data_IF_290475909732
#
_entry.id   IF_290475909732
#
_cell.length_a   1.000
_cell.length_b   1.000
_cell.length_c   1.000
_cell.angle_alpha   90.00
_cell.angle_beta   90.00
_cell.angle_gamma   90.00
#
_symmetry.space_group_name_H-M   'P 1'
#
loop_
_entity.id
_entity.type
_entity.pdbx_description
1 polymer ?
#
# COMPACT_ATOMS: atom_id res chain seq x y z
N UNK A 1 9.45 -15.24 10.15
CA UNK A 1 9.58 -16.13 9.49
C UNK A 1 8.16 -16.27 8.50
N UNK A 2 8.50 -15.51 6.96
CA UNK A 2 7.13 -15.72 6.45
C UNK A 2 7.19 -17.33 5.57
N UNK A 3 6.38 -18.36 5.59
CA UNK A 3 6.44 -19.56 5.46
C UNK A 3 6.75 -19.91 3.92
N UNK A 4 7.62 -20.29 3.62
CA UNK A 4 8.04 -20.75 2.48
C UNK A 4 7.18 -21.45 1.41
N UNK A 5 6.70 -20.82 0.67
CA UNK A 5 5.47 -21.43 -0.37
C UNK A 5 4.48 -21.29 0.23
N UNK A 6 2.88 -21.29 -0.21
CA UNK A 6 2.49 -20.42 -1.74
C UNK A 6 1.73 -19.37 -1.00
N UNK A 7 2.48 -18.07 -1.26
CA UNK A 7 1.36 -16.53 -1.09
C UNK A 7 1.71 -16.36 -2.61
N UNK A 8 0.38 -15.81 -3.07
CA UNK A 8 0.35 -15.23 -4.51
C UNK A 8 -0.38 -14.04 -4.08
N UNK A 9 0.34 -12.66 -4.31
CA UNK A 9 0.16 -11.54 -3.90
C UNK A 9 -0.77 -10.62 -5.43
N UNK A 10 -1.74 -10.49 -5.35
CA UNK A 10 -2.37 -9.91 -6.37
C UNK A 10 -2.57 -7.95 -5.90
N UNK A 11 -1.81 -7.35 -6.92
CA UNK A 11 -1.55 -5.96 -6.58
C UNK A 11 -2.19 -5.16 -8.31
N UNK A 12 -2.61 -4.18 -7.83
CA UNK A 12 -2.96 -3.08 -9.07
C UNK A 12 -1.91 -2.34 -9.70
N UNK A 13 -1.19 -2.28 -8.85
CA UNK A 13 0.12 -1.50 -8.68
C UNK A 13 1.49 -1.83 -8.20
N UNK A 14 2.52 -1.73 -8.37
CA UNK A 14 3.41 -1.41 -7.74
C UNK A 14 4.45 -0.06 -7.88
N UNK A 15 5.09 0.22 -6.83
CA UNK A 15 5.66 1.41 -6.27
C UNK A 15 6.69 2.20 -6.22
N UNK A 16 7.34 2.73 -6.53
CA UNK A 16 8.75 3.22 -6.33
C UNK A 16 9.39 3.03 -4.87
N UNK A 17 8.88 3.88 -4.03
CA UNK A 17 9.00 3.47 -3.23
C UNK A 17 8.48 4.36 -1.59
N UNK A 18 8.94 4.33 -0.16
CA UNK A 18 8.34 4.90 0.70
C UNK A 18 8.55 6.23 1.35
N UNK A 19 7.67 7.12 1.92
CA UNK A 19 8.18 8.58 2.53
C UNK A 19 8.68 7.92 3.80
N UNK A 20 9.13 8.70 4.74
CA UNK A 20 9.78 8.46 5.67
C UNK A 20 8.33 8.61 6.96
N UNK A 21 7.18 9.16 6.40
CA UNK A 21 5.95 8.69 7.17
C UNK A 21 5.31 6.94 6.92
N UNK A 22 5.88 6.18 5.98
CA UNK A 22 5.17 5.24 5.60
C UNK A 22 4.22 4.84 4.32
N UNK A 23 4.23 5.84 3.71
CA UNK A 23 3.07 6.40 2.60
C UNK A 23 4.17 6.31 1.19
N UNK A 24 2.91 5.42 0.27
CA UNK A 24 3.44 5.03 -1.15
C UNK A 24 3.71 5.86 -1.84
N UNK A 25 5.20 5.92 -2.05
CA UNK A 25 5.27 7.17 -3.75
C UNK A 25 5.13 6.46 -4.93
N UNK A 26 4.94 7.56 -5.74
CA UNK A 26 3.37 8.39 -5.53
C UNK A 26 2.20 7.90 -5.06
N UNK A 27 2.05 6.83 -4.88
CA UNK A 27 0.78 5.99 -4.20
C UNK A 27 -0.44 6.91 -4.36
N UNK A 28 -1.01 6.89 -3.43
CA UNK A 28 -2.62 7.36 -3.25
C UNK A 28 -3.05 8.24 -2.48
N UNK A 29 -2.10 8.16 -1.20
CA UNK A 29 -1.80 9.15 0.24
C UNK A 29 -3.14 8.45 1.11
N UNK A 30 -4.00 8.84 2.28
CA UNK A 30 -4.74 8.31 2.87
C UNK A 30 -6.19 7.57 2.00
N UNK A 31 -5.91 6.37 1.92
CA UNK A 31 -7.10 5.50 1.58
C UNK A 31 -8.13 5.32 1.87
N UNK A 32 -8.45 5.46 3.35
CA UNK A 32 -9.20 5.83 4.34
C UNK A 32 -9.77 6.77 4.35
N UNK A 33 -9.22 8.12 4.13
CA UNK A 33 -10.38 9.55 3.73
C UNK A 33 -10.86 9.55 2.69
N UNK A 34 -10.26 8.68 1.16
CA UNK A 34 -10.43 8.96 0.08
C UNK A 34 -11.70 7.92 0.34
N UNK A 35 -11.92 6.73 1.03
CA UNK A 35 -13.06 5.94 0.59
C UNK A 35 -14.41 6.43 1.28
N UNK A 36 -13.99 6.94 2.32
CA UNK A 36 -14.91 6.96 3.13
C UNK A 36 -15.26 8.55 3.54
N UNK A 37 -14.54 9.69 3.30
CA UNK A 37 -14.43 10.83 3.88
C UNK A 37 -13.70 11.16 5.06
N UNK A 38 -13.76 12.17 5.07
CA UNK A 38 -12.48 13.18 6.25
C UNK A 38 -13.44 12.34 7.19
N UNK A 39 -12.53 12.03 8.48
CA UNK A 39 -12.76 11.54 10.22
C UNK A 39 -14.01 12.66 9.98
#
# INVERSE_FOLDING_TARGET
>A
YMPDNDISLWVAAIDDELTVKSYIVPGLGDAGDLAFGSK
#
